data_IF_234882023686
#
_entry.id   IF_234882023686
#
_cell.length_a   1.000
_cell.length_b   1.000
_cell.length_c   1.000
_cell.angle_alpha   90.00
_cell.angle_beta   90.00
_cell.angle_gamma   90.00
#
_symmetry.space_group_name_H-M   'P 1'
#
loop_
_entity.id
_entity.type
_entity.pdbx_description
1 polymer ?
#
# COMPACT_ATOMS: atom_id res chain seq x y z
N UNK A 1 61.31 -24.66 41.08
CA UNK A 1 59.82 -25.38 40.12
C UNK A 1 60.37 -24.84 39.16
N UNK A 2 61.31 -24.76 37.99
CA UNK A 2 61.42 -26.32 37.07
C UNK A 2 60.37 -26.38 35.57
N UNK A 3 61.08 -26.53 34.91
CA UNK A 3 60.59 -26.73 33.62
C UNK A 3 59.33 -26.83 32.57
N UNK A 4 59.23 -27.53 31.51
CA UNK A 4 60.23 -27.08 30.21
C UNK A 4 59.04 -28.00 29.38
N UNK A 5 59.40 -27.61 28.07
CA UNK A 5 58.94 -28.35 26.89
C UNK A 5 57.34 -29.45 26.93
N UNK A 6 57.18 -29.33 25.77
CA UNK A 6 57.90 -29.17 23.88
C UNK A 6 56.81 -29.74 23.33
N UNK A 7 57.22 -29.13 21.90
CA UNK A 7 56.81 -30.22 20.72
C UNK A 7 55.70 -30.45 20.02
N UNK A 8 54.92 -29.76 19.07
CA UNK A 8 54.40 -30.60 18.34
C UNK A 8 53.95 -29.69 16.56
N UNK A 9 55.44 -30.01 15.53
CA UNK A 9 55.34 -29.46 14.58
C UNK A 9 54.72 -30.91 13.55
N UNK A 10 53.54 -30.77 12.99
CA UNK A 10 53.00 -31.59 11.60
C UNK A 10 52.48 -30.90 10.43
N UNK A 11 53.25 -30.86 9.77
CA UNK A 11 52.80 -31.10 7.88
C UNK A 11 52.24 -31.44 7.54
N UNK A 12 50.40 -30.84 7.63
CA UNK A 12 49.23 -31.73 6.26
C UNK A 12 49.37 -31.39 4.99
N UNK A 13 50.19 -32.05 4.26
CA UNK A 13 50.25 -32.36 2.74
C UNK A 13 49.11 -31.70 2.30
N UNK A 14 48.43 -31.15 2.11
CA UNK A 14 46.84 -31.66 0.71
C UNK A 14 47.50 -31.78 -0.50
N UNK A 15 46.71 -33.26 -0.46
CA UNK A 15 46.89 -34.30 -1.66
C UNK A 15 45.55 -33.85 -2.53
N UNK A 16 46.60 -33.46 -4.19
CA UNK A 16 45.16 -32.85 -4.93
C UNK A 16 44.22 -34.64 -5.24
N UNK A 17 43.17 -34.77 -5.24
CA UNK A 17 42.23 -35.46 -5.35
C UNK A 17 41.03 -35.13 -7.06
N UNK A 18 41.19 -35.08 -7.88
CA UNK A 18 40.89 -34.94 -9.28
C UNK A 18 39.79 -35.88 -9.13
N UNK A 19 38.25 -34.90 -9.60
CA UNK A 19 36.86 -35.21 -9.92
C UNK A 19 36.60 -35.03 -11.04
N UNK A 20 36.04 -35.61 -11.97
CA UNK A 20 35.73 -35.47 -13.26
C UNK A 20 34.36 -34.84 -13.74
N UNK A 21 34.09 -34.11 -14.97
CA UNK A 21 32.87 -33.32 -15.32
C UNK A 21 31.69 -34.16 -15.59
N UNK A 22 30.47 -33.38 -15.04
CA UNK A 22 29.33 -34.17 -15.60
C UNK A 22 28.89 -32.87 -16.66
N UNK A 23 28.77 -32.93 -17.87
CA UNK A 23 28.17 -32.49 -18.75
C UNK A 23 26.84 -32.56 -18.38
N UNK A 24 26.19 -31.12 -17.95
CA UNK A 24 24.57 -30.84 -18.02
C UNK A 24 24.00 -29.93 -18.54
N UNK A 25 22.99 -30.28 -20.00
CA UNK A 25 22.05 -29.89 -20.53
C UNK A 25 22.35 -28.17 -20.74
N UNK A 26 22.22 -27.69 -22.12
CA UNK A 26 21.87 -26.58 -22.70
C UNK A 26 20.44 -26.19 -21.67
N UNK A 27 20.58 -24.87 -20.99
CA UNK A 27 19.29 -24.49 -20.90
C UNK A 27 19.41 -22.98 -21.29
N UNK A 28 18.97 -22.53 -22.79
CA UNK A 28 19.15 -21.07 -22.93
C UNK A 28 18.00 -20.31 -21.90
N UNK A 29 18.47 -20.23 -21.19
CA UNK A 29 17.28 -18.88 -20.55
C UNK A 29 17.83 -17.72 -21.19
N UNK A 30 16.88 -17.39 -22.15
CA UNK A 30 16.30 -16.08 -22.83
C UNK A 30 15.86 -15.19 -21.68
N UNK A 31 16.64 -14.11 -20.89
CA UNK A 31 16.85 -12.93 -20.09
C UNK A 31 16.69 -11.84 -21.17
N UNK A 32 14.83 -11.88 -21.06
CA UNK A 32 14.55 -10.43 -21.45
C UNK A 32 15.19 -9.17 -21.30
N UNK A 33 16.04 -8.03 -21.98
CA UNK A 33 16.35 -6.84 -21.09
C UNK A 33 14.76 -6.15 -20.83
N UNK A 34 14.64 -6.69 -19.07
CA UNK A 34 13.27 -6.22 -18.44
C UNK A 34 13.77 -6.40 -17.20
N UNK A 35 13.69 -5.46 -16.37
CA UNK A 35 13.94 -5.63 -14.62
C UNK A 35 15.56 -5.24 -14.63
N UNK A 36 16.15 -4.45 -14.28
CA UNK A 36 17.44 -3.95 -13.53
C UNK A 36 17.56 -2.34 -13.20
N UNK A 37 16.37 -2.10 -12.80
CA UNK A 37 16.20 -0.36 -12.20
C UNK A 37 16.04 -0.89 -10.73
N UNK A 38 16.68 -1.03 -9.90
CA UNK A 38 16.82 -1.11 -8.30
C UNK A 38 17.83 -1.23 -7.66
N UNK A 39 18.27 -0.22 -7.40
CA UNK A 39 19.40 0.06 -6.73
C UNK A 39 19.73 1.81 -5.96
N UNK A 40 18.70 2.81 -5.76
CA UNK A 40 19.43 3.90 -4.90
C UNK A 40 18.18 3.73 -3.37
N UNK A 41 18.90 3.30 -2.32
CA UNK A 41 18.66 3.70 -0.91
C UNK A 41 17.81 5.22 -0.78
N UNK A 42 16.57 5.19 -0.56
CA UNK A 42 15.78 6.09 -0.16
C UNK A 42 14.39 6.04 0.24
N UNK A 43 14.10 5.82 0.99
CA UNK A 43 12.64 5.16 0.95
C UNK A 43 11.84 6.02 0.50
N UNK A 44 11.08 5.87 -0.99
CA UNK A 44 9.60 6.76 -0.73
C UNK A 44 9.14 5.68 -1.87
N UNK A 45 8.82 4.69 -1.64
CA UNK A 45 8.15 3.69 -2.68
C UNK A 45 7.13 2.99 -1.73
N UNK A 46 6.31 4.19 -2.34
CA UNK A 46 4.77 3.83 -2.01
C UNK A 46 4.15 3.61 -3.36
N UNK A 47 3.49 2.83 -3.89
CA UNK A 47 2.79 1.81 -5.09
C UNK A 47 1.95 3.07 -5.26
N UNK A 48 1.31 3.94 -6.33
CA UNK A 48 0.31 4.58 -6.47
C UNK A 48 -0.41 3.36 -6.61
N UNK A 49 -1.30 2.79 -6.23
CA UNK A 49 -2.61 1.87 -6.96
C UNK A 49 -3.49 2.81 -7.78
N UNK A 50 -3.75 2.72 -8.68
CA UNK A 50 -4.83 3.27 -9.63
C UNK A 50 -5.86 2.14 -9.16
N UNK A 51 -6.42 2.49 -8.50
CA UNK A 51 -8.39 2.03 -8.10
C UNK A 51 -9.11 2.21 -9.30
N UNK A 52 -8.33 1.12 -10.10
CA UNK A 52 -9.49 0.44 -10.80
C UNK A 52 -10.60 -0.16 -10.07
N UNK A 53 -11.84 0.47 -10.13
CA UNK A 53 -12.91 -0.33 -9.43
C UNK A 53 -13.23 -1.41 -10.24
N UNK A 54 -12.89 -2.84 -10.33
CA UNK A 54 -13.50 -4.13 -10.36
C UNK A 54 -15.31 -3.97 -9.84
N UNK A 55 -15.46 -3.90 -11.32
CA UNK A 55 -17.39 -3.50 -11.34
C UNK A 55 -17.86 -5.29 -10.29
N UNK A 56 -18.42 -4.68 -9.71
CA UNK A 56 -19.48 -5.55 -8.96
C UNK A 56 -20.55 -5.80 -10.44
N UNK A 57 -21.10 -7.18 -11.22
CA UNK A 57 -21.21 -7.73 -12.09
C UNK A 57 -22.86 -8.28 -10.97
N UNK A 58 -23.85 -7.91 -10.85
CA UNK A 58 -24.92 -8.14 -10.39
C UNK A 58 -26.12 -6.84 -10.36
N UNK A 59 -26.59 -6.46 -11.07
CA UNK A 59 -28.09 -6.07 -11.44
C UNK A 59 -28.33 -4.85 -12.85
N UNK A 60 -27.98 -5.96 -13.82
CA UNK A 60 -28.69 -6.02 -15.06
C UNK A 60 -29.64 -6.94 -15.05
N UNK A 61 -31.22 -6.54 -15.15
CA UNK A 61 -32.29 -6.83 -15.81
C UNK A 61 -33.09 -6.42 -14.63
N UNK A 62 -34.19 -5.12 -15.35
CA UNK A 62 -35.47 -4.96 -15.95
C UNK A 62 -35.81 -3.87 -16.14
N UNK A 63 -36.24 -3.35 -17.52
CA UNK A 63 -37.14 -2.88 -17.97
C UNK A 63 -37.24 -1.69 -18.81
N UNK A 64 -36.96 -1.75 -19.99
CA UNK A 64 -37.39 -0.66 -21.08
C UNK A 64 -38.14 0.01 -20.90
N UNK A 65 -37.78 1.94 -21.49
CA UNK A 65 -38.90 2.86 -21.54
C UNK A 65 -40.27 2.86 -22.39
N UNK A 66 -41.46 3.49 -22.13
CA UNK A 66 -42.27 3.37 -22.61
C UNK A 66 -43.66 3.80 -21.81
N UNK A 67 -43.82 4.88 -22.25
CA UNK A 67 -44.93 5.29 -22.25
C UNK A 67 -45.64 5.75 -20.82
N UNK A 68 -45.75 7.22 -20.51
CA UNK A 68 -46.80 7.65 -19.33
C UNK A 68 -48.08 7.53 -19.72
N UNK A 69 -48.83 6.78 -18.69
CA UNK A 69 -50.65 7.42 -18.50
C UNK A 69 -50.44 8.30 -16.92
N UNK A 70 -50.78 9.32 -17.30
CA UNK A 70 -51.40 10.34 -16.47
C UNK A 70 -51.90 9.73 -15.60
N UNK A 71 -52.03 9.34 -13.98
CA UNK A 71 -53.41 9.32 -13.30
C UNK A 71 -53.63 10.28 -12.60
N UNK A 72 -55.40 10.79 -12.70
CA UNK A 72 -55.78 12.22 -12.03
C UNK A 72 -55.41 11.68 -10.69
N UNK A 73 -54.80 12.63 -9.29
CA UNK A 73 -55.28 12.51 -8.07
C UNK A 73 -56.82 12.92 -8.07
N UNK A 74 -57.56 12.07 -7.82
CA UNK A 74 -59.08 12.52 -6.90
C UNK A 74 -58.82 11.75 -5.58
N UNK A 75 -58.43 12.92 -4.82
CA UNK A 75 -58.46 12.85 -3.40
C UNK A 75 -59.89 12.90 -2.60
N UNK A 76 -60.64 12.35 -3.16
CA UNK A 76 -62.07 12.13 -1.84
C UNK A 76 -62.63 10.63 -1.75
N UNK A 77 -62.93 10.46 -0.93
CA UNK A 77 -64.17 9.31 -0.28
C UNK A 77 -62.72 8.24 0.43
N UNK A 78 -62.20 8.21 1.57
CA UNK A 78 -61.59 7.41 2.38
C UNK A 78 -61.85 8.15 3.91
N UNK A 79 -63.14 9.06 3.82
CA UNK A 79 -63.48 9.24 5.55
C UNK A 79 -64.33 7.90 5.77
N UNK A 80 -65.26 7.09 5.41
CA UNK A 80 -66.04 6.06 5.63
C UNK A 80 -65.67 4.60 5.88
N UNK A 81 -64.17 4.65 6.13
CA UNK A 81 -64.18 3.47 6.61
C UNK A 81 -63.13 3.14 7.90
N UNK A 82 -62.75 4.37 8.42
CA UNK A 82 -62.28 4.84 9.38
C UNK A 82 -62.70 4.15 11.36
N UNK A 83 -64.01 4.08 11.12
CA UNK A 83 -64.97 4.21 12.48
C UNK A 83 -64.81 2.27 13.33
N UNK A 84 -64.09 1.72 12.34
CA UNK A 84 -64.55 -0.08 13.13
C UNK A 84 -63.02 -0.16 13.58
N UNK A 85 -62.23 0.20 13.01
CA UNK A 85 -60.53 0.06 13.25
C UNK A 85 -59.62 0.45 14.56
N UNK A 86 -60.58 1.22 15.36
CA UNK A 86 -59.47 2.61 16.01
C UNK A 86 -59.66 1.77 17.99
N UNK A 87 -60.03 0.08 17.57
CA UNK A 87 -60.00 -0.17 19.05
C UNK A 87 -58.56 -0.89 19.66
N UNK A 88 -58.11 -1.66 18.58
CA UNK A 88 -56.95 -2.18 18.69
C UNK A 88 -56.03 -2.67 17.83
N UNK A 89 -55.12 -1.47 17.75
CA UNK A 89 -53.61 -1.14 17.38
C UNK A 89 -53.02 0.05 18.31
N UNK A 90 -53.06 -0.45 19.82
CA UNK A 90 -51.88 0.41 20.32
C UNK A 90 -50.74 -0.01 19.95
N UNK A 91 -49.65 0.66 19.01
CA UNK A 91 -48.15 0.30 19.17
C UNK A 91 -47.71 -0.40 19.78
N UNK A 92 -47.04 -1.08 20.96
CA UNK A 92 -46.18 -0.87 21.58
C UNK A 92 -45.75 0.44 21.78
N UNK A 93 -45.88 1.30 22.86
CA UNK A 93 -45.66 2.70 22.81
C UNK A 93 -43.96 2.60 23.56
N UNK A 94 -42.79 2.83 22.48
CA UNK A 94 -41.56 2.79 23.03
C UNK A 94 -41.50 3.53 24.65
N UNK A 95 -40.83 3.06 25.49
CA UNK A 95 -40.97 3.59 26.91
C UNK A 95 -39.80 5.21 26.69
N UNK A 96 -40.85 5.95 27.05
CA UNK A 96 -40.23 7.68 26.85
C UNK A 96 -38.83 7.88 27.20
N UNK A 97 -38.27 6.89 28.33
CA UNK A 97 -36.85 7.09 28.58
C UNK A 97 -36.07 6.39 27.10
N UNK A 98 -36.21 5.40 26.73
CA UNK A 98 -35.86 4.82 25.48
C UNK A 98 -35.99 5.74 24.56
N UNK A 99 -37.09 6.36 24.06
CA UNK A 99 -37.24 7.63 23.08
C UNK A 99 -36.28 8.88 23.05
N UNK A 100 -36.04 9.02 24.05
CA UNK A 100 -35.28 10.44 24.18
C UNK A 100 -33.71 10.03 24.11
N UNK A 101 -32.96 8.58 24.98
CA UNK A 101 -31.98 8.28 24.39
C UNK A 101 -31.89 8.13 22.78
N UNK A 102 -33.04 7.23 22.08
CA UNK A 102 -32.98 7.18 20.52
C UNK A 102 -32.63 8.87 20.25
N UNK A 103 -33.89 9.82 20.21
CA UNK A 103 -33.84 10.86 19.91
C UNK A 103 -32.28 11.63 19.69
N UNK A 104 -31.80 11.40 21.28
CA UNK A 104 -30.54 12.28 21.23
C UNK A 104 -29.17 11.17 20.51
N UNK A 105 -29.43 9.94 20.23
CA UNK A 105 -28.49 9.25 19.42
C UNK A 105 -28.89 9.91 18.10
N UNK A 106 -30.28 9.86 17.30
CA UNK A 106 -30.62 10.35 15.95
C UNK A 106 -29.85 11.63 15.77
N UNK A 107 -30.06 13.07 17.04
CA UNK A 107 -29.62 14.15 16.80
C UNK A 107 -28.12 14.19 16.80
N UNK A 108 -27.41 13.93 17.29
CA UNK A 108 -25.85 13.17 17.44
C UNK A 108 -25.45 12.76 15.86
N UNK A 109 -26.15 11.50 15.78
CA UNK A 109 -25.82 10.81 14.22
C UNK A 109 -25.93 12.00 12.81
N UNK A 110 -27.13 12.86 13.20
CA UNK A 110 -27.24 13.51 11.88
C UNK A 110 -26.18 14.62 12.09
N UNK A 111 -25.81 15.24 12.94
CA UNK A 111 -24.20 16.31 13.05
C UNK A 111 -23.14 15.72 12.85
N UNK A 112 -23.04 14.70 13.26
CA UNK A 112 -22.19 13.30 12.30
C UNK A 112 -21.86 13.10 11.47
N UNK A 113 -22.88 12.78 10.47
CA UNK A 113 -23.24 12.32 8.99
C UNK A 113 -22.91 13.64 7.89
N UNK A 114 -23.56 15.32 8.86
CA UNK A 114 -23.21 16.63 7.91
C UNK A 114 -22.05 16.60 8.01
N UNK A 115 -21.32 16.21 8.99
CA UNK A 115 -19.87 16.91 8.95
C UNK A 115 -18.86 16.28 8.15
N UNK A 116 -19.17 14.47 8.36
CA UNK A 116 -18.09 13.48 7.44
C UNK A 116 -18.85 13.79 5.63
N UNK A 117 -19.92 14.65 5.70
CA UNK A 117 -20.16 14.44 3.73
C UNK A 117 -19.91 16.20 3.76
N UNK A 118 -19.37 16.96 4.41
CA UNK A 118 -19.09 18.52 4.22
C UNK A 118 -17.31 18.46 4.31
N UNK A 119 -16.77 17.11 5.06
CA UNK A 119 -15.43 17.16 5.14
C UNK A 119 -14.82 16.11 4.42
N UNK A 120 -15.50 15.68 3.56
CA UNK A 120 -15.19 14.80 2.21
C UNK A 120 -14.26 15.41 1.35
N UNK A 121 -14.30 16.38 0.82
CA UNK A 121 -13.24 16.85 -0.23
C UNK A 121 -13.08 18.69 0.12
N UNK A 122 -11.83 18.91 0.56
CA UNK A 122 -10.54 18.02 0.59
C UNK A 122 -11.35 16.88 1.91
N UNK A 123 -10.28 16.30 2.44
CA UNK A 123 -10.69 15.21 3.22
C UNK A 123 -10.16 15.58 4.40
N UNK A 124 -11.14 16.34 5.16
CA UNK A 124 -10.29 17.01 7.29
C UNK A 124 -11.47 16.38 7.82
N UNK A 125 -11.87 15.10 7.97
CA UNK A 125 -12.94 14.61 8.38
C UNK A 125 -12.36 13.95 10.30
N UNK A 126 -11.36 13.63 10.08
CA UNK A 126 -10.75 13.34 11.52
C UNK A 126 -10.59 14.92 12.38
N UNK A 127 -10.00 15.34 12.02
CA UNK A 127 -10.20 17.08 12.59
C UNK A 127 -11.01 17.66 12.54
N UNK A 128 -11.95 17.82 11.76
CA UNK A 128 -13.20 18.35 11.87
C UNK A 128 -14.77 17.85 12.59
N UNK A 129 -13.78 16.42 12.82
CA UNK A 129 -15.72 15.69 13.39
C UNK A 129 -15.23 14.83 14.39
N UNK A 130 -14.36 14.59 15.03
CA UNK A 130 -14.00 13.91 16.01
C UNK A 130 -14.32 14.33 17.61
N UNK A 131 -15.30 15.38 17.77
CA UNK A 131 -16.28 15.63 18.80
C UNK A 131 -17.60 15.16 18.44
N UNK A 132 -17.75 15.72 17.15
CA UNK A 132 -19.91 14.89 17.11
C UNK A 132 -19.24 13.56 17.13
N UNK A 133 -17.56 12.55 16.45
CA UNK A 133 -17.73 11.16 16.34
C UNK A 133 -17.87 10.69 17.99
N UNK A 134 -17.00 11.14 19.23
CA UNK A 134 -17.43 10.87 20.34
C UNK A 134 -18.88 11.12 21.01
N UNK A 135 -19.39 12.62 20.74
CA UNK A 135 -21.07 12.36 20.68
C UNK A 135 -21.79 11.48 20.64
N UNK A 136 -21.96 10.80 19.41
CA UNK A 136 -22.45 9.53 18.71
C UNK A 136 -22.12 8.15 19.51
N UNK A 137 -20.71 8.16 20.16
CA UNK A 137 -20.29 7.02 21.08
C UNK A 137 -20.66 7.06 21.72
N UNK A 138 -20.55 8.07 22.73
CA UNK A 138 -21.24 8.05 23.92
C UNK A 138 -23.00 8.19 23.99
N UNK A 139 -23.70 8.53 23.01
CA UNK A 139 -25.18 8.48 23.47
C UNK A 139 -25.37 6.47 23.18
N UNK A 140 -24.65 6.09 22.14
CA UNK A 140 -24.59 4.71 21.79
C UNK A 140 -24.67 4.22 23.18
N UNK A 141 -23.05 4.73 24.06
CA UNK A 141 -23.02 3.59 25.18
C UNK A 141 -23.96 4.00 25.84
N UNK A 142 -24.63 5.26 26.35
CA UNK A 142 -26.14 5.16 27.40
C UNK A 142 -26.87 4.65 27.08
N UNK A 143 -27.21 4.30 26.01
CA UNK A 143 -28.46 3.08 25.23
C UNK A 143 -27.88 2.06 26.08
N UNK A 144 -26.40 1.50 25.73
CA UNK A 144 -25.99 0.11 26.28
C UNK A 144 -25.87 -0.29 27.95
N UNK A 145 -26.01 0.83 28.34
CA UNK A 145 -25.30 1.19 29.85
C UNK A 145 -26.46 1.02 30.74
N UNK A 146 -27.68 1.21 30.07
CA UNK A 146 -29.00 1.97 30.79
C UNK A 146 -28.86 0.60 31.91
N UNK A 147 -28.78 1.19 32.99
CA UNK A 147 -28.69 0.24 34.31
C UNK A 147 -30.21 0.14 35.30
N UNK A 148 -30.60 0.59 34.72
CA UNK A 148 -32.54 0.20 34.82
C UNK A 148 -33.07 -0.99 33.54
N UNK A 149 -32.24 -2.18 33.83
CA UNK A 149 -32.74 -3.51 33.59
C UNK A 149 -32.61 -3.51 32.03
N UNK A 150 -31.85 -3.30 31.20
CA UNK A 150 -31.34 -3.76 29.55
C UNK A 150 -32.84 -3.12 28.52
N UNK A 151 -33.82 -2.92 28.92
CA UNK A 151 -35.12 -2.56 28.00
C UNK A 151 -34.80 -1.83 26.94
N UNK A 152 -33.89 -1.06 27.29
CA UNK A 152 -33.71 0.31 26.09
C UNK A 152 -32.69 -0.25 25.29
N UNK A 153 -31.90 -1.11 25.38
CA UNK A 153 -30.74 -2.12 24.82
C UNK A 153 -31.35 -2.99 24.09
N UNK A 154 -32.24 -3.29 24.48
CA UNK A 154 -32.92 -4.70 23.85
C UNK A 154 -34.22 -4.25 23.09
N UNK A 155 -34.79 -3.25 23.49
CA UNK A 155 -36.12 -2.93 22.52
C UNK A 155 -35.64 -1.72 21.59
N UNK A 156 -34.36 -1.04 21.09
CA UNK A 156 -33.90 -0.42 20.23
C UNK A 156 -32.48 -1.12 19.56
N UNK A 157 -31.46 -2.42 19.75
CA UNK A 157 -30.65 -2.77 19.78
C UNK A 157 -30.68 -4.27 18.94
N UNK A 158 -31.81 -4.88 19.43
CA UNK A 158 -32.16 -6.04 19.46
C UNK A 158 -33.81 -6.77 19.08
N UNK A 159 -34.83 -5.32 18.64
CA UNK A 159 -36.07 -5.99 18.19
C UNK A 159 -36.19 -6.18 17.34
N UNK A 160 -35.75 -5.72 16.13
CA UNK A 160 -35.85 -5.74 15.00
C UNK A 160 -34.84 -6.40 14.22
N UNK A 161 -35.11 -7.21 12.45
CA UNK A 161 -33.99 -7.90 12.07
C UNK A 161 -32.89 -7.21 11.25
N UNK A 162 -33.42 -5.25 11.38
CA UNK A 162 -32.66 -4.53 10.83
C UNK A 162 -31.48 -3.74 11.79
N UNK A 163 -31.54 -3.49 13.00
CA UNK A 163 -30.90 -3.08 13.71
C UNK A 163 -30.54 -1.54 13.36
N UNK A 164 -31.16 -0.51 12.97
CA UNK A 164 -30.84 0.48 12.37
C UNK A 164 -29.65 0.98 13.48
N UNK A 165 -30.18 1.31 15.06
CA UNK A 165 -29.24 1.87 15.99
C UNK A 165 -27.90 1.33 15.53
N UNK A 166 -27.78 0.23 15.91
CA UNK A 166 -26.52 -0.32 15.89
C UNK A 166 -25.82 -0.45 14.33
N UNK A 167 -26.16 -0.76 13.34
CA UNK A 167 -26.10 -0.32 12.02
C UNK A 167 -25.48 0.77 11.59
N UNK A 168 -25.64 2.15 12.26
CA UNK A 168 -25.63 3.58 12.17
C UNK A 168 -24.30 3.48 12.47
N UNK A 169 -24.54 3.20 14.21
CA UNK A 169 -23.05 3.53 15.12
C UNK A 169 -21.73 2.69 13.93
N UNK A 170 -22.25 1.32 13.97
CA UNK A 170 -21.42 0.07 13.15
C UNK A 170 -20.39 1.14 11.59
N UNK A 171 -21.66 1.60 11.27
CA UNK A 171 -20.69 2.52 10.30
C UNK A 171 -20.24 2.99 10.04
N UNK A 172 -20.50 4.06 11.48
CA UNK A 172 -19.44 5.45 12.04
C UNK A 172 -18.19 4.53 12.41
N UNK A 173 -18.33 3.91 13.23
CA UNK A 173 -17.16 3.55 13.93
C UNK A 173 -16.79 2.56 12.82
N UNK A 174 -16.71 1.66 11.84
CA UNK A 174 -16.29 1.03 10.58
C UNK A 174 -15.28 2.51 9.43
N UNK A 175 -16.06 3.66 9.40
CA UNK A 175 -15.53 4.70 8.80
C UNK A 175 -14.20 5.33 9.55
N UNK A 176 -14.67 5.61 10.92
CA UNK A 176 -13.43 6.08 11.92
C UNK A 176 -12.11 5.55 11.81
N UNK A 177 -12.36 3.55 11.96
CA UNK A 177 -10.75 3.05 12.02
C UNK A 177 -10.79 2.72 10.68
N UNK A 178 -10.69 2.86 9.26
CA UNK A 178 -10.77 2.22 8.46
C UNK A 178 -10.16 3.99 7.58
N UNK A 179 -10.60 4.86 8.29
CA UNK A 179 -9.62 6.15 7.88
C UNK A 179 -8.48 6.44 8.95
N UNK A 180 -8.04 5.64 10.12
CA UNK A 180 -7.02 5.30 11.03
C UNK A 180 -7.34 6.94 11.62
N UNK A 181 -8.10 7.61 12.09
CA UNK A 181 -8.52 8.84 12.88
C UNK A 181 -7.76 8.77 14.27
N UNK A 182 -7.57 7.72 14.77
CA UNK A 182 -6.58 7.76 16.44
C UNK A 182 -5.78 8.41 16.08
N UNK A 183 -4.53 8.08 14.42
CA UNK A 183 -3.77 8.51 14.04
C UNK A 183 -3.36 10.00 14.44
N UNK A 184 -4.52 10.55 13.86
CA UNK A 184 -4.61 12.05 14.04
C UNK A 184 -4.71 12.70 15.50
N UNK A 185 -5.46 12.30 16.69
CA UNK A 185 -5.53 12.10 17.54
C UNK A 185 -4.49 11.74 18.76
N UNK A 186 -4.89 12.67 20.13
CA UNK A 186 -4.44 12.46 21.13
C UNK A 186 -5.39 10.95 21.87
N UNK A 187 -4.44 10.14 22.68
CA UNK A 187 -5.05 8.94 23.17
C UNK A 187 -6.42 9.40 23.99
N UNK A 188 -6.83 10.69 24.05
CA UNK A 188 -8.07 10.75 24.52
C UNK A 188 -9.21 11.46 23.81
N UNK A 189 -8.86 11.68 22.65
CA UNK A 189 -9.67 12.00 21.26
C UNK A 189 -9.81 13.64 21.74
N UNK A 190 -9.21 14.41 23.06
CA UNK A 190 -9.17 15.64 23.24
C UNK A 190 -8.64 16.77 22.48
N UNK A 191 -8.55 16.02 21.51
CA UNK A 191 -7.72 16.74 20.51
C UNK A 191 -6.90 16.12 19.50
N UNK A 192 -5.92 17.00 18.39
CA UNK A 192 -5.35 16.73 17.62
C UNK A 192 -3.74 16.79 17.96
N UNK A 193 -3.27 15.39 17.77
CA UNK A 193 -1.85 15.11 18.34
C UNK A 193 -0.47 16.40 17.52
N UNK A 194 0.19 16.42 18.25
CA UNK A 194 1.04 16.92 18.66
C UNK A 194 1.95 17.11 16.96
N UNK A 195 2.09 15.93 16.69
CA UNK A 195 2.44 15.15 15.03
C UNK A 195 1.65 16.20 13.96
N UNK A 196 0.29 16.15 14.16
CA UNK A 196 -0.95 16.52 12.89
C UNK A 196 -0.63 18.00 13.12
N UNK A 197 -0.70 18.45 13.76
CA UNK A 197 -0.39 20.14 14.13
C UNK A 197 0.22 20.77 13.50
N UNK A 198 1.75 20.06 13.49
CA UNK A 198 2.65 20.35 13.04
C UNK A 198 2.80 20.33 11.63
N UNK A 199 2.23 19.13 10.97
CA UNK A 199 1.88 18.67 9.75
C UNK A 199 0.76 20.09 9.26
N UNK A 200 -0.31 19.95 9.48
CA UNK A 200 -1.30 20.70 9.13
C UNK A 200 -0.39 22.43 8.95
N UNK A 201 0.64 23.00 10.39
CA UNK A 201 0.84 23.98 9.93
C UNK A 201 1.68 24.16 8.86
N UNK A 202 3.13 23.24 8.43
CA UNK A 202 3.60 22.55 7.30
C UNK A 202 2.87 23.02 5.84
N UNK A 203 1.95 22.31 5.90
CA UNK A 203 1.04 22.08 4.67
C UNK A 203 0.33 23.75 4.18
N UNK A 204 0.11 24.60 5.42
CA UNK A 204 -0.95 25.65 5.34
C UNK A 204 0.20 26.33 5.01
N UNK A 205 1.22 26.49 5.65
CA UNK A 205 2.63 27.00 4.50
C UNK A 205 2.67 26.98 3.65
N UNK A 206 2.83 25.81 2.95
CA UNK A 206 3.37 25.13 1.71
C UNK A 206 1.90 25.84 0.69
N UNK A 207 0.60 25.59 1.09
CA UNK A 207 -0.20 25.92 0.06
C UNK A 207 -0.39 27.24 0.05
N UNK A 208 0.05 28.54 1.19
CA UNK A 208 0.20 29.54 0.64
C UNK A 208 1.58 30.13 0.26
N UNK A 209 2.34 29.50 0.57
CA UNK A 209 4.12 29.97 -0.71
C UNK A 209 3.37 29.17 -2.01
N UNK A 210 2.85 28.45 -2.39
CA UNK A 210 2.00 28.37 -3.67
C UNK A 210 1.12 29.28 -4.60
N UNK A 211 0.13 29.81 -3.61
CA UNK A 211 -0.67 30.35 -3.94
C UNK A 211 0.03 32.03 -3.96
N UNK A 212 0.96 32.61 -3.54
CA UNK A 212 1.06 33.44 -3.80
C UNK A 212 2.20 33.69 -4.51
N UNK A 213 2.84 32.60 -5.21
CA UNK A 213 4.14 32.71 -6.25
C UNK A 213 3.09 32.28 -7.55
N UNK A 214 2.06 32.05 -7.06
CA UNK A 214 1.04 31.97 -8.74
C UNK A 214 -0.04 32.92 -8.79
N UNK A 215 -0.34 33.76 -7.57
CA UNK A 215 -0.81 35.35 -8.00
C UNK A 215 0.08 36.27 -8.73
N UNK A 216 1.64 36.32 -7.96
CA UNK A 216 2.29 37.19 -8.68
C UNK A 216 3.05 37.28 -9.83
N UNK A 217 2.54 35.94 -10.67
CA UNK A 217 2.96 35.49 -12.07
C UNK A 217 2.10 35.75 -12.77
N UNK A 218 1.55 36.21 -13.86
CA UNK A 218 0.58 36.53 -14.49
C UNK A 218 0.43 34.61 -15.05
N UNK A 219 -0.90 34.39 -15.61
CA UNK A 219 -1.31 33.21 -15.65
C UNK A 219 -0.89 32.32 -17.53
N UNK A 220 0.00 32.62 -17.63
CA UNK A 220 0.98 31.67 -18.20
C UNK A 220 1.57 30.29 -17.58
N UNK A 221 1.83 29.59 -18.64
CA UNK A 221 2.01 28.25 -18.07
C UNK A 221 4.19 27.73 -18.01
N UNK A 222 4.52 29.16 -18.33
CA UNK A 222 6.05 29.33 -18.61
C UNK A 222 6.25 29.67 -16.74
N UNK A 223 5.53 30.16 -16.31
CA UNK A 223 6.24 30.72 -14.91
C UNK A 223 5.84 29.83 -13.16
N UNK A 224 5.79 28.43 -13.59
CA UNK A 224 5.63 27.22 -12.51
C UNK A 224 7.21 27.17 -12.13
N UNK A 225 8.05 27.42 -12.40
CA UNK A 225 9.46 27.48 -11.94
C UNK A 225 10.02 28.44 -11.28
N UNK A 226 9.38 29.60 -11.14
CA UNK A 226 9.68 30.68 -9.49
C UNK A 226 8.67 30.01 -8.27
N UNK A 227 7.37 28.89 -8.40
CA UNK A 227 7.23 28.44 -7.90
C UNK A 227 8.03 27.32 -6.78
N UNK A 228 8.98 26.70 -7.86
CA UNK A 228 9.57 25.32 -7.62
C UNK A 228 10.88 25.94 -7.03
N UNK A 229 11.16 26.63 -7.43
CA UNK A 229 12.12 27.59 -6.79
C UNK A 229 12.21 28.02 -5.12
N UNK A 230 10.69 29.28 -5.14
CA UNK A 230 10.78 29.41 -3.99
C UNK A 230 9.88 29.02 -3.08
N UNK A 231 9.12 27.74 -3.57
CA UNK A 231 8.56 26.54 -2.21
C UNK A 231 9.65 25.45 -2.00
N UNK A 232 10.90 25.50 -2.80
CA UNK A 232 11.42 24.01 -2.53
C UNK A 232 11.85 23.96 -1.33
N UNK A 233 12.10 24.81 -0.15
CA UNK A 233 12.30 24.90 1.15
C UNK A 233 10.92 23.98 1.90
N UNK A 234 10.03 25.21 1.71
CA UNK A 234 8.63 24.45 2.53
C UNK A 234 8.22 23.44 2.18
N UNK A 235 8.05 22.76 0.99
CA UNK A 235 7.78 21.51 0.46
C UNK A 235 8.71 20.37 0.98
N UNK A 236 9.88 20.87 0.81
CA UNK A 236 10.72 19.83 1.74
C UNK A 236 11.02 19.48 2.92
N UNK A 237 10.23 20.37 3.62
CA UNK A 237 9.98 20.45 5.09
C UNK A 237 9.29 19.98 5.84
N UNK A 238 7.73 20.02 4.72
CA UNK A 238 6.18 19.27 4.54
C UNK A 238 6.21 17.31 4.63
N UNK A 239 7.27 17.17 3.45
CA UNK A 239 7.87 16.04 2.88
C UNK A 239 8.64 14.95 3.80
N UNK A 240 9.44 15.87 4.37
CA UNK A 240 10.21 15.51 5.55
C UNK A 240 10.04 14.82 6.70
N UNK A 241 9.03 16.09 7.07
CA UNK A 241 8.16 15.96 8.34
C UNK A 241 7.18 14.43 8.22
N UNK A 242 6.13 14.13 6.88
CA UNK A 242 5.81 13.30 6.36
C UNK A 242 6.29 11.77 6.66
N UNK A 243 7.43 11.72 6.16
CA UNK A 243 8.15 10.56 6.12
C UNK A 243 8.78 10.27 7.34
N UNK A 244 9.04 11.03 8.42
CA UNK A 244 8.90 11.20 9.88
C UNK A 244 8.13 10.88 10.61
N UNK A 245 7.06 10.78 10.54
CA UNK A 245 5.46 10.23 10.79
C UNK A 245 5.30 9.00 10.36
N UNK A 246 5.53 9.00 8.92
CA UNK A 246 5.18 7.36 8.27
C UNK A 246 6.28 6.46 9.03
N UNK A 247 7.75 7.20 9.48
CA UNK A 247 8.86 5.97 10.16
C UNK A 247 8.41 5.57 11.59
N UNK A 248 7.76 6.73 11.96
CA UNK A 248 7.72 6.68 13.50
C UNK A 248 6.47 5.60 13.99
N UNK A 249 5.40 5.81 13.46
CA UNK A 249 4.45 4.90 13.64
C UNK A 249 4.87 2.98 13.16
N UNK A 250 5.46 3.44 12.02
CA UNK A 250 5.62 1.73 11.56
C UNK A 250 6.95 0.84 12.37
N UNK A 251 7.09 1.70 13.68
CA UNK A 251 7.87 0.71 14.71
C UNK A 251 7.17 0.60 15.59
N UNK A 252 5.84 0.84 15.77
CA UNK A 252 4.87 0.22 16.82
C UNK A 252 3.61 -0.42 16.74
N UNK A 253 3.99 -1.19 15.15
CA UNK A 253 3.03 -2.03 14.87
C UNK A 253 3.92 -3.43 14.07
N UNK A 254 3.75 -4.18 14.86
CA UNK A 254 4.15 -5.24 13.49
C UNK A 254 3.19 -6.03 12.97
N UNK A 255 3.36 -6.07 11.07
CA UNK A 255 2.70 -6.99 10.55
C UNK A 255 1.65 -6.40 9.30
N UNK A 256 1.04 -5.63 10.34
CA UNK A 256 -0.13 -5.00 8.77
C UNK A 256 0.25 -3.75 7.92
N UNK A 257 -0.13 -3.02 6.99
CA UNK A 257 0.35 -2.62 6.52
C UNK A 257 -0.12 -0.69 6.60
N UNK A 258 0.48 -0.24 7.92
CA UNK A 258 -0.03 0.73 8.28
C UNK A 258 -0.24 2.03 7.90
N UNK A 259 -1.52 2.77 8.03
CA UNK A 259 -1.56 3.69 7.08
C UNK A 259 -1.71 5.04 8.40
N UNK A 260 -1.10 5.95 7.85
CA UNK A 260 -1.58 7.66 7.94
C UNK A 260 -2.95 7.64 8.50
N UNK A 261 -2.85 9.03 9.09
CA UNK A 261 -4.87 9.34 8.90
C UNK A 261 -5.05 9.94 7.98
N UNK A 262 -6.24 9.52 7.31
CA UNK A 262 -6.52 10.21 6.21
C UNK A 262 -6.38 11.47 5.69
N UNK A 263 -6.48 12.52 6.49
CA UNK A 263 -6.46 13.81 6.18
C UNK A 263 -5.04 14.09 6.38
N UNK A 264 -3.96 13.65 6.27
CA UNK A 264 -3.01 13.88 6.16
C UNK A 264 -2.39 13.01 4.83
N UNK A 265 -2.87 12.22 4.87
CA UNK A 265 -2.49 11.31 3.22
C UNK A 265 -3.05 11.90 2.08
N UNK A 266 -4.15 12.64 2.07
CA UNK A 266 -5.03 13.37 1.08
C UNK A 266 -4.23 14.69 1.50
N UNK A 267 -3.91 15.06 2.19
CA UNK A 267 -3.59 16.59 2.08
C UNK A 267 -1.56 16.20 1.39
N UNK A 268 -1.03 15.26 1.93
CA UNK A 268 0.27 15.02 1.46
C UNK A 268 0.31 14.48 -0.45
N UNK A 269 -0.96 13.82 -1.09
CA UNK A 269 -1.16 13.40 -2.16
C UNK A 269 -1.65 14.48 -3.03
N UNK A 270 -2.50 15.23 -2.25
CA UNK A 270 -2.97 16.88 -3.30
C UNK A 270 -1.47 17.71 -3.33
N UNK A 271 -0.56 17.98 -1.97
CA UNK A 271 0.77 18.56 -2.27
C UNK A 271 1.59 18.02 -3.28
N UNK A 272 1.82 16.20 -3.29
CA UNK A 272 2.88 15.94 -4.20
C UNK A 272 2.15 15.88 -5.99
N UNK A 273 1.01 16.16 -5.56
CA UNK A 273 0.44 15.89 -7.13
C UNK A 273 0.51 17.70 -7.71
N UNK A 274 0.10 18.48 -6.86
CA UNK A 274 0.70 20.09 -7.35
C UNK A 274 2.03 20.10 -7.80
N UNK A 275 2.92 19.39 -6.80
CA UNK A 275 4.64 19.90 -6.83
C UNK A 275 4.76 19.02 -8.32
N UNK A 276 4.52 17.40 -8.20
CA UNK A 276 5.42 16.69 -9.49
C UNK A 276 4.38 17.15 -11.45
N UNK A 277 2.98 16.88 -10.66
CA UNK A 277 2.08 17.24 -12.38
C UNK A 277 1.62 18.43 -12.42
N UNK A 278 1.34 19.30 -11.99
CA UNK A 278 0.90 20.64 -11.89
C UNK A 278 1.98 21.70 -12.40
N UNK A 279 3.30 21.58 -11.25
CA UNK A 279 4.59 22.28 -11.68
C UNK A 279 5.61 22.40 -11.83
N UNK A 280 5.63 20.73 -12.28
CA UNK A 280 6.70 19.91 -12.72
C UNK A 280 7.84 20.59 -11.89
N UNK A 281 7.75 20.60 -10.85
CA UNK A 281 8.87 20.59 -10.20
C UNK A 281 9.58 19.77 -9.69
N UNK A 282 9.37 18.37 -10.26
CA UNK A 282 9.92 17.18 -9.77
C UNK A 282 11.33 17.21 -10.69
N UNK A 283 12.49 17.24 -9.98
CA UNK A 283 13.70 16.67 -10.74
C UNK A 283 14.29 15.70 -10.69
N UNK A 284 13.96 14.76 -12.22
CA UNK A 284 14.35 13.37 -12.43
C UNK A 284 16.26 13.53 -12.12
N UNK A 285 16.50 12.42 -11.51
CA UNK A 285 17.78 12.04 -10.88
C UNK A 285 18.45 11.40 -12.53
N UNK A 286 19.38 12.36 -13.11
CA UNK A 286 20.32 11.72 -14.01
C UNK A 286 21.56 10.61 -13.94
N UNK A 287 21.09 9.78 -13.20
CA UNK A 287 21.91 8.32 -12.94
C UNK A 287 21.87 7.69 -13.99
N UNK A 288 21.93 8.24 -15.19
CA UNK A 288 21.39 7.32 -16.23
C UNK A 288 22.89 6.98 -16.81
N UNK A 289 23.90 7.12 -16.98
CA UNK A 289 25.36 7.44 -17.31
C UNK A 289 25.75 5.81 -16.21
N UNK A 290 25.89 6.29 -14.77
CA UNK A 290 26.47 5.24 -14.37
C UNK A 290 25.87 3.85 -14.23
N UNK A 291 24.92 3.58 -14.19
CA UNK A 291 23.72 2.79 -14.66
C UNK A 291 23.75 2.09 -15.59
N UNK A 292 24.08 2.95 -16.87
CA UNK A 292 24.11 2.41 -18.13
C UNK A 292 25.48 1.33 -18.24
N UNK A 293 26.51 2.47 -17.75
CA UNK A 293 27.83 1.35 -17.79
C UNK A 293 28.26 0.00 -16.70
N UNK A 294 27.96 0.58 -15.54
CA UNK A 294 27.50 -0.52 -14.65
C UNK A 294 26.59 -1.78 -15.64
N UNK A 295 25.53 -1.55 -16.11
CA UNK A 295 24.79 -2.86 -16.72
C UNK A 295 26.05 -3.05 -17.71
N UNK A 296 26.48 -2.60 -18.73
CA UNK A 296 27.08 -3.36 -19.67
C UNK A 296 28.59 -4.02 -19.64
N UNK A 297 28.94 -3.18 -18.74
CA UNK A 297 30.16 -3.61 -17.71
C UNK A 297 29.65 -5.56 -17.04
N UNK A 298 28.65 -5.45 -16.87
CA UNK A 298 28.35 -7.30 -16.12
C UNK A 298 27.64 -7.81 -17.25
N UNK A 299 27.38 -7.63 -18.19
CA UNK A 299 26.55 -8.04 -19.78
C UNK A 299 27.87 -8.48 -20.59
N UNK A 300 29.00 -8.23 -20.76
CA UNK A 300 30.16 -8.16 -21.59
C UNK A 300 30.94 -9.39 -19.92
N UNK A 301 31.00 -9.94 -19.42
CA UNK A 301 31.94 -10.54 -18.29
C UNK A 301 31.48 -12.07 -18.99
N UNK A 302 30.33 -12.31 -19.01
CA UNK A 302 29.91 -13.54 -19.56
C UNK A 302 30.22 -14.32 -20.61
N UNK A 303 30.56 -12.98 -21.92
CA UNK A 303 30.98 -13.22 -23.29
C UNK A 303 32.61 -13.12 -23.21
N UNK A 304 32.92 -12.53 -22.33
CA UNK A 304 34.46 -12.85 -22.55
C UNK A 304 35.22 -13.56 -21.53
N UNK A 305 34.34 -14.35 -20.80
CA UNK A 305 34.50 -15.41 -19.82
C UNK A 305 34.36 -16.89 -21.01
N UNK A 306 32.98 -16.65 -21.71
CA UNK A 306 33.07 -18.21 -22.78
C UNK A 306 34.21 -17.89 -23.86
N UNK A 307 34.51 -16.71 -24.32
CA UNK A 307 35.49 -16.32 -25.22
C UNK A 307 36.84 -16.90 -24.19
N UNK A 308 37.16 -17.06 -23.50
CA UNK A 308 38.53 -16.89 -22.72
C UNK A 308 38.77 -18.60 -22.66
N UNK A 309 37.72 -19.50 -22.00
CA UNK A 309 37.10 -20.60 -21.61
C UNK A 309 37.47 -21.54 -23.66
N UNK A 310 36.81 -20.66 -24.43
CA UNK A 310 37.12 -21.48 -26.14
C UNK A 310 38.37 -21.18 -26.37
N UNK A 311 39.27 -20.24 -26.27
CA UNK A 311 41.16 -19.99 -26.81
C UNK A 311 41.56 -20.73 -25.63
N UNK A 312 41.44 -21.18 -24.64
CA UNK A 312 41.97 -21.93 -23.47
C UNK A 312 42.12 -23.41 -24.17
N UNK A 313 40.51 -23.74 -24.36
CA UNK A 313 40.51 -25.11 -24.93
C UNK A 313 41.05 -25.48 -25.59
N UNK A 314 41.76 -24.08 -26.62
CA UNK A 314 41.87 -24.83 -28.18
C UNK A 314 43.30 -25.47 -27.78
N UNK A 315 43.95 -24.41 -27.05
CA UNK A 315 45.45 -24.38 -27.19
C UNK A 315 45.91 -25.80 -26.33
N UNK A 316 44.94 -26.35 -25.37
CA UNK A 316 45.53 -27.38 -24.48
C UNK A 316 45.01 -28.90 -25.50
N UNK A 317 44.58 -28.63 -26.73
CA UNK A 317 44.59 -29.81 -27.81
C UNK A 317 45.54 -30.56 -28.68
N UNK A 318 46.91 -29.98 -28.13
CA UNK A 318 48.29 -30.66 -28.73
C UNK A 318 49.21 -30.65 -27.59
N UNK A 319 49.13 -31.81 -27.07
CA UNK A 319 50.25 -32.72 -26.68
C UNK A 319 49.77 -34.30 -26.44
N UNK A 320 49.44 -34.74 -27.76
CA UNK A 320 49.53 -36.16 -27.77
C UNK A 320 51.09 -36.75 -27.39
N UNK A 321 51.33 -36.86 -26.14
CA UNK A 321 52.31 -37.97 -26.09
C UNK A 321 52.37 -38.98 -26.82
N UNK A 322 52.87 -39.02 -28.07
CA UNK A 322 53.49 -40.53 -28.74
C UNK A 322 54.28 -41.22 -27.87
N UNK A 323 53.88 -42.31 -27.18
CA UNK A 323 53.82 -43.72 -27.08
C UNK A 323 55.10 -43.96 -27.60
N UNK A 324 56.46 -44.14 -27.29
CA UNK A 324 57.42 -45.01 -28.32
C UNK A 324 57.47 -46.44 -28.34
N UNK A 325 56.86 -46.97 -29.21
CA UNK A 325 56.90 -48.47 -29.27
C UNK A 325 58.47 -48.53 -29.10
N UNK A 326 58.32 -50.45 -28.87
CA UNK A 326 59.94 -50.65 -28.77
C UNK A 326 59.77 -51.33 -30.27
N UNK A 327 61.15 -51.26 -31.01
CA UNK A 327 61.09 -51.81 -32.32
C UNK A 327 61.48 -53.06 -32.36
N UNK A 328 60.81 -54.06 -32.46
CA UNK A 328 60.56 -55.70 -32.58
C UNK A 328 61.35 -56.06 -34.13
N UNK A 329 62.46 -56.39 -34.31
CA UNK A 329 63.11 -57.19 -35.28
C UNK A 329 62.80 -58.26 -35.41
N UNK A 330 61.74 -58.73 -36.85
CA UNK A 330 61.22 -59.95 -37.18
C UNK A 330 62.08 -60.54 -38.35
N UNK A 331 62.34 -61.25 -38.00
CA UNK A 331 63.18 -62.38 -39.30
C UNK A 331 63.11 -63.89 -39.14
N UNK A 332 62.13 -64.03 -40.28
CA UNK A 332 62.47 -66.02 -40.70
C UNK A 332 62.00 -66.97 -39.67
N UNK A 333 61.54 -68.12 -40.10
CA UNK A 333 60.66 -68.37 -41.31
C UNK A 333 59.45 -69.50 -41.24
N UNK A 334 58.62 -69.71 -42.33
CA UNK A 334 58.38 -71.03 -43.02
C UNK A 334 57.15 -71.84 -42.00
N UNK A 335 55.98 -72.37 -42.23
CA UNK A 335 55.64 -73.55 -42.52
C UNK A 335 54.50 -72.85 -43.78
N UNK A 336 54.26 -73.43 -44.76
CA UNK A 336 53.17 -73.70 -46.02
C UNK A 336 53.63 -75.47 -46.02
N UNK A 337 51.83 -75.76 -45.53
CA UNK A 337 51.30 -77.29 -45.51
C UNK A 337 51.38 -77.44 -47.05
N UNK A 338 51.76 -79.42 -47.13
CA UNK A 338 50.96 -79.85 -48.03
C UNK A 338 50.93 -81.05 -47.35
N UNK A 339 49.57 -81.58 -47.31
CA UNK A 339 49.18 -82.91 -46.98
C UNK A 339 49.74 -84.10 -48.13
N UNK A 340 50.11 -85.58 -47.61
CA UNK A 340 48.41 -86.34 -47.09
C UNK A 340 49.27 -87.65 -46.65
#
# INVERSE_FOLDING_TARGET
MFLSGSRGTRKRTVSLSSSSAAMGSATLLLMLPGVLLGLCAGESLIPGRHLWFGRPSGLEDLFLGGRHPSWPWALEDLSSLESGFLGVLQEPQLDPECKELLNAFANSSLRLASCLIQSARPVTLCQNCYRQFGEVMQQFENIENTTKTNRCAQSLLMSDRLQMVALVNKFFNDTWIKASCSNCLKKKNEGLSAGTVTFLALYNESMACFKQNLQEGNLLPSNYSVVCKNCNATYKNLSSHYSKMQRSEQHEESGEQFHLCIDIEDAMNITQRLWSTTFNCSVPCTDTVPVIAVSLFIFFLPLVFYLSTFLHSKQKKRVLILGKRIDSNASFANIQDKSN
#
